data_IF_150717613841
#
_entry.id   IF_150717613841
#
_cell.length_a   1.000
_cell.length_b   1.000
_cell.length_c   1.000
_cell.angle_alpha   90.00
_cell.angle_beta   90.00
_cell.angle_gamma   90.00
#
_symmetry.space_group_name_H-M   'P 1'
#
loop_
_entity.id
_entity.type
_entity.pdbx_description
1 polymer ?
#
# COMPACT_ATOMS: atom_id res chain seq x y z
N UNK A 1 3.98 -10.68 -6.87
CA UNK A 1 3.19 -9.34 -5.93
C UNK A 1 2.77 -10.22 -4.93
N UNK A 2 2.93 -9.99 -3.34
CA UNK A 2 2.26 -10.90 -2.07
C UNK A 2 0.80 -10.28 -2.09
N UNK A 3 0.22 -10.81 -1.78
CA UNK A 3 -1.32 -10.79 -1.10
C UNK A 3 -1.44 -11.45 0.01
N UNK A 4 -2.67 -10.42 0.55
CA UNK A 4 -2.93 -11.24 1.50
C UNK A 4 -4.62 -11.15 1.41
N UNK A 5 -5.31 -12.15 1.89
CA UNK A 5 -6.50 -12.17 2.33
C UNK A 5 -6.96 -12.53 3.30
N UNK A 6 -8.52 -11.69 3.44
CA UNK A 6 -9.13 -12.16 4.47
C UNK A 6 -10.44 -12.41 4.61
N UNK A 7 -10.94 -13.25 4.56
CA UNK A 7 -12.24 -13.62 4.14
C UNK A 7 -13.08 -14.86 5.48
N UNK A 8 -14.01 -14.78 5.67
CA UNK A 8 -14.28 -16.06 6.96
C UNK A 8 -15.36 -16.76 6.41
N UNK A 9 -15.65 -16.47 4.83
CA UNK A 9 -16.48 -17.62 4.30
C UNK A 9 -15.44 -18.67 3.13
N UNK A 10 -15.18 -19.93 3.75
CA UNK A 10 -14.46 -20.66 2.68
C UNK A 10 -14.40 -21.13 2.06
N UNK A 11 -15.63 -20.91 1.11
CA UNK A 11 -15.78 -20.76 -0.16
C UNK A 11 -15.49 -19.77 -0.96
N UNK A 12 -15.85 -18.48 -0.76
CA UNK A 12 -15.25 -17.13 -1.14
C UNK A 12 -13.94 -16.97 -1.14
N UNK A 13 -13.27 -16.93 -0.19
CA UNK A 13 -11.93 -16.99 -0.06
C UNK A 13 -11.38 -18.07 -0.83
N UNK A 14 -11.68 -19.22 -1.28
CA UNK A 14 -10.99 -20.47 -1.71
C UNK A 14 -10.90 -19.90 -3.61
N UNK A 15 -12.40 -19.13 -3.72
CA UNK A 15 -12.41 -18.42 -5.31
C UNK A 15 -11.23 -17.35 -5.19
N UNK A 16 -11.19 -16.34 -4.38
CA UNK A 16 -10.03 -15.80 -3.97
C UNK A 16 -8.89 -16.21 -4.83
N UNK A 17 -8.37 -16.89 -3.62
CA UNK A 17 -7.08 -17.62 -3.61
C UNK A 17 -6.50 -18.25 -5.09
N UNK A 18 -7.57 -19.52 -5.67
CA UNK A 18 -7.77 -19.73 -6.68
C UNK A 18 -7.47 -18.87 -7.78
N UNK A 19 -8.50 -17.84 -7.88
CA UNK A 19 -7.88 -17.08 -8.78
C UNK A 19 -6.76 -16.17 -9.11
N UNK A 20 -6.39 -15.72 -7.75
CA UNK A 20 -4.58 -15.04 -7.79
C UNK A 20 -3.48 -16.17 -7.78
N UNK A 21 -3.61 -17.28 -7.34
CA UNK A 21 -2.39 -18.13 -7.94
C UNK A 21 -2.03 -18.61 -9.33
N UNK A 22 -3.68 -18.40 -9.64
CA UNK A 22 -3.46 -18.47 -11.51
C UNK A 22 -2.81 -17.30 -12.39
N UNK A 23 -2.13 -15.87 -11.63
CA UNK A 23 -1.42 -14.89 -11.39
C UNK A 23 -0.30 -14.48 -11.09
N UNK A 24 0.24 -16.05 -10.72
CA UNK A 24 1.68 -16.22 -10.17
C UNK A 24 2.02 -15.14 -9.35
N UNK A 25 0.77 -14.76 -8.27
CA UNK A 25 1.40 -14.16 -7.20
C UNK A 25 1.52 -14.69 -5.74
N UNK A 26 1.90 -14.84 -4.91
CA UNK A 26 1.80 -15.00 -3.87
C UNK A 26 0.86 -14.81 -2.49
N UNK A 27 -0.09 -15.91 -2.52
CA UNK A 27 -1.26 -15.17 -1.44
C UNK A 27 -1.11 -16.19 -0.58
N UNK A 28 -1.79 -15.27 0.58
CA UNK A 28 -1.64 -15.51 2.35
C UNK A 28 -3.13 -15.27 2.45
N UNK A 29 -4.24 -16.55 3.03
CA UNK A 29 -5.26 -16.20 3.77
C UNK A 29 -5.12 -16.92 4.90
N UNK A 30 -6.12 -16.03 5.42
CA UNK A 30 -6.22 -15.85 6.71
C UNK A 30 -8.00 -15.91 7.07
N UNK A 31 -8.50 -16.44 8.24
CA UNK A 31 -10.76 -16.55 8.41
C UNK A 31 -11.18 -14.90 8.90
N UNK A 32 -10.43 -14.36 9.73
CA UNK A 32 -11.01 -12.95 9.90
C UNK A 32 -9.76 -11.91 10.12
N UNK A 33 -10.50 -11.21 10.86
CA UNK A 33 -10.00 -9.50 10.90
C UNK A 33 -8.70 -9.45 11.80
N UNK A 34 -8.95 -10.22 12.77
CA UNK A 34 -7.44 -10.07 14.17
C UNK A 34 -6.46 -10.85 13.23
N UNK A 35 -7.13 -12.43 12.85
CA UNK A 35 -5.55 -13.02 12.61
C UNK A 35 -4.86 -11.80 11.27
N UNK A 36 -6.38 -11.65 10.75
CA UNK A 36 -5.05 -10.33 9.15
C UNK A 36 -4.57 -9.56 9.57
N UNK A 37 -4.54 -8.62 11.09
CA UNK A 37 -4.13 -7.79 11.53
C UNK A 37 -2.83 -8.40 12.13
N UNK A 38 -3.16 -9.60 13.24
CA UNK A 38 -1.55 -9.96 13.30
C UNK A 38 -0.78 -10.61 12.33
N UNK A 39 -0.97 -10.81 11.39
CA UNK A 39 -0.28 -11.05 10.22
C UNK A 39 0.39 -9.75 9.75
N UNK A 40 -0.43 -9.06 9.29
CA UNK A 40 0.04 -7.57 9.11
C UNK A 40 1.42 -6.92 10.21
N UNK A 41 1.32 -7.04 11.24
CA UNK A 41 2.32 -6.45 12.36
C UNK A 41 3.30 -7.24 12.38
N UNK A 42 3.21 -8.60 11.74
CA UNK A 42 4.67 -9.77 12.52
C UNK A 42 5.30 -9.93 11.37
N UNK A 43 4.56 -9.84 9.96
CA UNK A 43 5.42 -10.05 8.56
C UNK A 43 6.58 -9.14 8.94
N UNK A 44 7.55 -9.34 8.11
CA UNK A 44 8.61 -8.54 8.34
C UNK A 44 8.51 -7.37 6.85
N UNK A 45 9.24 -6.10 6.75
CA UNK A 45 9.04 -4.74 6.38
C UNK A 45 8.75 -5.53 4.50
N UNK A 46 10.06 -6.22 4.49
CA UNK A 46 10.28 -6.93 2.79
C UNK A 46 9.62 -7.87 2.62
N UNK A 47 8.93 -8.40 3.32
CA UNK A 47 7.91 -10.01 3.17
C UNK A 47 5.80 -8.84 3.65
N UNK A 48 5.76 -7.62 3.61
CA UNK A 48 4.60 -7.03 3.51
C UNK A 48 3.77 -7.37 2.16
N UNK A 49 2.57 -7.55 2.45
CA UNK A 49 1.75 -8.06 1.26
C UNK A 49 1.68 -6.60 0.62
N UNK A 50 1.78 -6.38 -0.92
CA UNK A 50 1.46 -4.87 -1.60
C UNK A 50 0.23 -4.92 -1.95
N UNK A 51 -0.99 -5.77 -1.63
CA UNK A 51 -2.19 -5.85 -1.98
C UNK A 51 -2.81 -6.87 -0.74
N UNK A 52 -3.81 -6.17 -0.21
CA UNK A 52 -4.73 -6.63 0.78
C UNK A 52 -6.42 -6.92 0.20
N UNK A 53 -6.54 -7.96 0.46
CA UNK A 53 -8.27 -7.97 -0.17
C UNK A 53 -9.11 -8.49 1.72
N UNK A 54 -9.81 -7.77 1.77
CA UNK A 54 -10.54 -7.82 2.84
C UNK A 54 -12.17 -8.14 3.06
N UNK A 55 -12.79 -9.22 3.41
CA UNK A 55 -14.13 -9.32 3.58
C UNK A 55 -14.37 -7.67 4.37
N UNK A 56 -15.87 -7.11 4.06
CA UNK A 56 -16.34 -6.46 5.29
C UNK A 56 -16.94 -6.93 6.05
N UNK A 57 -17.45 -8.21 6.35
CA UNK A 57 -17.97 -8.54 7.54
C UNK A 57 -17.36 -9.96 7.80
N UNK A 58 -16.47 -9.85 8.87
CA UNK A 58 -15.28 -10.96 9.29
C UNK A 58 -15.65 -10.78 10.96
N UNK A 59 -15.41 -11.94 11.42
CA UNK A 59 -15.29 -12.31 13.23
C UNK A 59 -14.18 -10.92 13.74
N UNK A 60 -14.29 -10.45 15.03
CA UNK A 60 -13.32 -9.84 15.35
C UNK A 60 -13.29 -8.61 15.13
N UNK A 61 -12.09 -8.79 14.02
CA UNK A 61 -12.17 -7.27 13.61
C UNK A 61 -12.64 -7.37 11.94
N UNK A 62 -13.58 -6.01 11.63
CA UNK A 62 -14.11 -6.23 10.79
C UNK A 62 -13.24 -5.94 9.72
N UNK A 63 -13.71 -5.93 8.21
CA UNK A 63 -12.39 -5.21 7.28
C UNK A 63 -12.13 -3.80 7.06
N UNK A 64 -13.55 -3.00 7.72
CA UNK A 64 -13.20 -1.46 7.46
C UNK A 64 -12.02 -1.05 8.78
N UNK A 65 -12.37 -1.67 9.67
CA UNK A 65 -11.71 -1.52 11.27
C UNK A 65 -9.89 -1.84 10.43
N UNK A 66 -9.76 -3.36 10.18
CA UNK A 66 -8.31 -3.33 9.66
C UNK A 66 -7.88 -2.32 8.67
N UNK A 67 -8.64 -1.89 7.45
CA UNK A 67 -8.26 -0.65 6.58
C UNK A 67 -7.84 0.15 7.69
N UNK A 68 -8.77 0.87 8.69
CA UNK A 68 -8.33 2.26 9.55
C UNK A 68 -6.90 1.87 9.68
N UNK A 69 -6.54 1.15 11.21
CA UNK A 69 -5.46 0.18 11.62
C UNK A 69 -4.27 0.34 10.57
N UNK A 70 -4.62 -0.34 9.33
CA UNK A 70 -3.59 0.04 8.14
C UNK A 70 -2.96 1.47 8.15
N UNK A 71 -4.69 1.98 7.67
CA UNK A 71 -4.16 3.69 7.24
C UNK A 71 -3.70 4.46 8.29
N UNK A 72 -3.47 3.88 9.66
CA UNK A 72 -3.26 4.91 10.86
C UNK A 72 -1.79 4.69 11.19
N UNK A 73 -0.90 3.57 10.37
CA UNK A 73 0.75 3.28 10.19
C UNK A 73 1.38 3.69 8.67
N UNK A 74 1.95 4.91 8.58
CA UNK A 74 2.98 5.16 7.44
C UNK A 74 3.62 3.63 6.82
N UNK A 75 3.33 2.54 7.48
CA UNK A 75 4.33 0.89 6.93
C UNK A 75 3.16 0.27 6.02
N UNK A 76 2.26 1.03 5.98
CA UNK A 76 1.07 0.66 4.95
C UNK A 76 0.21 1.26 4.11
N UNK A 77 1.23 2.39 3.82
CA UNK A 77 0.44 3.38 2.89
C UNK A 77 0.79 3.10 1.34
N UNK A 78 1.83 2.51 0.95
CA UNK A 78 1.69 1.70 -0.28
C UNK A 78 0.93 0.19 -0.89
N UNK A 79 0.31 -0.29 0.50
CA UNK A 79 -0.83 -1.30 0.10
C UNK A 79 -1.80 -1.18 -0.66
N UNK A 80 -2.15 -1.61 -1.47
CA UNK A 80 -3.51 -1.53 -2.03
C UNK A 80 -4.56 -2.28 -1.35
N UNK A 81 -5.48 -1.84 -0.81
CA UNK A 81 -6.37 -2.43 -0.14
C UNK A 81 -8.22 -2.67 -0.66
N UNK A 82 -8.57 -3.49 -1.08
CA UNK A 82 -9.88 -3.76 -1.70
C UNK A 82 -10.90 -4.43 -0.75
N UNK A 83 -12.16 -3.76 -0.35
CA UNK A 83 -12.44 -4.33 0.20
C UNK A 83 -13.92 -5.11 -0.40
N UNK A 84 -14.42 -6.38 0.06
CA UNK A 84 -15.35 -7.12 -0.56
C UNK A 84 -16.90 -7.08 0.56
N UNK A 85 -17.76 -6.97 -0.24
CA UNK A 85 -19.30 -6.77 0.45
C UNK A 85 -19.87 -7.43 -0.06
N UNK A 86 -21.12 -8.02 1.03
CA UNK A 86 -22.10 -8.38 0.55
C UNK A 86 -23.31 -6.73 0.41
N UNK A 87 -22.81 -5.73 1.09
CA UNK A 87 -23.80 -4.46 1.47
C UNK A 87 -23.66 -3.53 -0.62
N UNK A 88 -24.92 -3.40 -0.92
CA UNK A 88 -25.26 -2.77 -1.82
C UNK A 88 -25.31 -1.37 -1.51
N UNK A 89 -25.57 -0.75 -0.10
CA UNK A 89 -25.65 0.58 -0.02
C UNK A 89 -24.99 1.62 -0.05
N UNK A 90 -25.30 2.54 -0.54
CA UNK A 90 -24.10 3.77 -1.15
C UNK A 90 -23.40 4.16 0.26
N UNK A 91 -24.15 4.27 1.56
CA UNK A 91 -23.66 4.90 2.77
C UNK A 91 -22.17 3.85 2.99
N UNK A 92 -22.39 2.30 2.81
CA UNK A 92 -21.79 1.27 3.26
C UNK A 92 -20.44 1.55 2.46
N UNK A 93 -20.38 2.02 0.95
CA UNK A 93 -19.71 2.32 -0.01
C UNK A 93 -18.33 3.38 0.48
N UNK A 94 -19.19 4.70 0.88
CA UNK A 94 -18.87 5.82 1.32
C UNK A 94 -17.73 5.51 2.79
N UNK A 95 -18.51 4.70 3.59
CA UNK A 95 -17.50 4.37 4.61
C UNK A 95 -16.29 3.59 4.36
N UNK A 96 -16.60 2.78 3.74
CA UNK A 96 -15.25 2.05 3.29
C UNK A 96 -14.16 2.74 2.98
N UNK A 97 -14.62 3.56 1.47
CA UNK A 97 -13.84 4.65 1.01
C UNK A 97 -13.27 5.65 1.81
N UNK A 98 -13.89 6.14 2.56
CA UNK A 98 -13.67 6.82 4.11
C UNK A 98 -12.02 6.09 5.11
N UNK A 99 -12.60 4.73 5.13
CA UNK A 99 -11.69 4.30 6.15
C UNK A 99 -10.22 4.42 5.45
N UNK A 100 -10.10 4.27 3.74
CA UNK A 100 -8.83 4.15 3.27
C UNK A 100 -8.66 3.42 2.30
N UNK A 101 -9.56 2.64 2.36
CA UNK A 101 -9.98 1.43 1.13
C UNK A 101 -9.41 2.05 -0.48
N UNK A 102 -8.98 1.54 -0.86
CA UNK A 102 -8.76 2.48 -2.23
C UNK A 102 -9.68 1.32 -3.67
N UNK A 103 -10.28 0.61 -3.20
CA UNK A 103 -11.58 0.32 -4.20
C UNK A 103 -12.35 -0.98 -3.36
N UNK A 104 -13.38 -1.06 -3.76
CA UNK A 104 -14.10 -2.29 -3.10
C UNK A 104 -14.77 -2.95 -4.26
N UNK A 105 -15.33 -4.18 -3.94
CA UNK A 105 -16.26 -4.99 -4.94
C UNK A 105 -17.04 -5.94 -4.14
N UNK A 106 -18.67 -5.99 -4.75
CA UNK A 106 -19.84 -6.70 -4.41
C UNK A 106 -19.47 -8.51 -4.35
N UNK A 107 -20.15 -8.92 -3.41
CA UNK A 107 -20.09 -10.16 -3.12
C UNK A 107 -21.65 -10.56 -3.74
N UNK A 108 -21.99 -12.03 -4.89
CA UNK A 108 -21.09 -12.50 -5.51
C UNK A 108 -20.25 -11.78 -6.36
N UNK A 109 -18.61 -12.42 -6.32
CA UNK A 109 -18.23 -11.18 -7.43
C UNK A 109 -18.11 -12.86 -8.73
N UNK A 110 -17.34 -11.60 -9.58
CA UNK A 110 -16.99 -12.02 -10.78
C UNK A 110 -15.69 -12.78 -10.73
N UNK A 111 -14.96 -13.73 -11.18
CA UNK A 111 -13.72 -13.58 -11.32
C UNK A 111 -12.62 -13.14 -12.56
N UNK A 112 -13.10 -12.45 -13.42
CA UNK A 112 -12.44 -11.80 -14.31
C UNK A 112 -12.99 -10.22 -13.78
N UNK A 113 -13.84 -10.11 -12.88
CA UNK A 113 -13.90 -8.50 -12.44
C UNK A 113 -13.19 -8.49 -11.25
N UNK A 114 -12.68 -9.99 -10.58
CA UNK A 114 -11.75 -9.82 -9.34
C UNK A 114 -10.11 -9.48 -9.71
N UNK A 115 -9.99 -10.02 -11.13
CA UNK A 115 -8.60 -10.08 -11.68
C UNK A 115 -8.39 -8.43 -12.57
N UNK A 116 -9.19 -8.50 -13.16
CA UNK A 116 -9.15 -6.76 -13.51
C UNK A 116 -8.82 -5.88 -12.26
N UNK A 117 -9.71 -5.67 -11.21
CA UNK A 117 -9.56 -4.99 -10.15
C UNK A 117 -7.85 -5.35 -9.69
N UNK A 118 -7.64 -6.03 -9.31
CA UNK A 118 -6.61 -6.53 -8.48
C UNK A 118 -5.10 -6.22 -9.45
N UNK A 119 -5.40 -6.22 -11.10
CA UNK A 119 -4.17 -5.79 -11.57
C UNK A 119 -4.32 -4.38 -12.01
N UNK A 120 -5.49 -3.21 -11.54
CA UNK A 120 -5.21 -2.47 -11.73
C UNK A 120 -4.42 -1.95 -10.26
N UNK A 121 -5.25 -2.69 -8.79
CA UNK A 121 -4.19 -2.36 -7.68
C UNK A 121 -2.61 -2.81 -7.67
N UNK A 122 -2.24 -3.71 -8.77
CA UNK A 122 -1.01 -4.10 -9.12
C UNK A 122 0.16 -2.71 -9.61
N UNK A 123 -0.89 -1.76 -10.99
CA UNK A 123 -0.35 -1.17 -11.11
C UNK A 123 -0.13 0.31 -10.68
N UNK A 124 -1.41 0.45 -9.61
CA UNK A 124 -0.85 1.66 -8.64
C UNK A 124 0.54 1.53 -7.55
N UNK A 125 -0.04 0.31 -7.26
CA UNK A 125 1.59 -0.37 -6.12
C UNK A 125 2.67 -0.47 -6.94
N UNK A 126 2.45 -0.31 -8.28
CA UNK A 126 4.29 -0.22 -8.58
C UNK A 126 4.76 1.55 -9.01
N UNK A 127 2.93 1.84 -9.62
CA UNK A 127 3.70 3.37 -9.87
C UNK A 127 4.12 4.02 -8.10
N UNK A 128 2.98 4.01 -7.14
CA UNK A 128 3.62 4.62 -6.13
C UNK A 128 4.86 3.97 -5.98
N UNK A 129 5.38 2.68 -5.56
CA UNK A 129 6.55 2.45 -5.17
C UNK A 129 7.57 2.83 -6.33
N UNK A 130 7.66 3.49 -7.23
CA UNK A 130 8.30 3.73 -8.28
C UNK A 130 8.42 5.69 -8.54
N UNK A 131 7.36 5.88 -7.66
CA UNK A 131 7.67 7.79 -7.30
C UNK A 131 8.04 7.77 -6.28
N UNK A 132 7.76 6.91 -5.00
CA UNK A 132 9.00 6.84 -3.47
C UNK A 132 10.29 6.97 -3.90
N UNK A 133 10.86 6.17 -5.04
CA UNK A 133 12.21 6.04 -4.97
C UNK A 133 12.51 6.66 -5.70
N UNK A 134 11.84 7.45 -6.38
CA UNK A 134 12.41 8.97 -7.67
C UNK A 134 12.59 9.85 -6.62
N UNK A 135 11.89 10.42 -5.43
CA UNK A 135 11.42 11.24 -4.39
C UNK A 135 12.49 10.87 -3.36
N UNK A 136 13.07 9.62 -2.91
CA UNK A 136 14.55 9.48 -2.08
C UNK A 136 15.39 9.73 -3.15
N UNK A 137 15.30 9.44 -4.32
CA UNK A 137 16.70 9.32 -5.23
C UNK A 137 16.99 11.16 -5.40
N UNK A 138 15.39 11.98 -5.42
CA UNK A 138 15.95 14.10 -5.81
C UNK A 138 16.44 13.84 -4.14
N UNK A 139 16.15 13.78 -2.81
CA UNK A 139 16.00 14.46 -1.78
C UNK A 139 17.90 13.65 -1.48
N UNK A 140 18.37 12.61 -1.92
CA UNK A 140 20.07 12.57 -1.46
C UNK A 140 20.67 13.24 -2.62
N UNK A 141 20.15 13.81 -4.24
CA UNK A 141 20.85 14.37 -4.83
C UNK A 141 20.75 15.95 -4.19
N UNK A 142 19.78 16.37 -3.52
CA UNK A 142 19.69 17.66 -2.96
C UNK A 142 20.21 18.12 -1.89
N UNK A 143 20.35 17.24 -0.94
CA UNK A 143 21.55 17.23 0.25
C UNK A 143 22.81 17.07 -0.30
N UNK A 144 23.67 16.50 -0.91
CA UNK A 144 24.69 16.20 -1.55
C UNK A 144 24.96 17.61 -2.15
N UNK A 145 24.18 18.06 -2.60
CA UNK A 145 24.35 19.75 -3.13
C UNK A 145 24.34 20.62 -2.50
N UNK A 146 23.54 20.73 -1.44
CA UNK A 146 23.68 21.44 -0.13
C UNK A 146 24.83 21.25 0.30
N UNK A 147 25.74 19.73 0.25
CA UNK A 147 26.60 20.08 1.51
C UNK A 147 27.78 20.57 0.47
N UNK A 148 27.68 20.65 -0.91
CA UNK A 148 28.60 21.47 -2.08
C UNK A 148 28.44 22.68 -1.57
N UNK A 149 27.38 23.07 -1.13
CA UNK A 149 27.11 24.71 -1.53
C UNK A 149 27.45 25.46 -0.01
N UNK A 150 28.01 24.87 0.43
CA UNK A 150 28.30 24.95 2.40
C UNK A 150 30.34 24.50 1.92
N UNK A 151 30.43 24.02 0.89
CA UNK A 151 31.95 24.39 0.71
C UNK A 151 32.08 26.10 -0.23
N UNK A 152 32.95 26.88 0.80
CA UNK A 152 33.52 27.81 0.63
C UNK A 152 34.00 28.30 -0.82
N UNK A 153 33.24 29.28 -1.58
CA UNK A 153 33.85 29.67 -3.24
C UNK A 153 35.05 29.89 -3.01
N UNK A 154 35.71 29.23 -3.04
CA UNK A 154 37.83 29.34 -3.08
C UNK A 154 37.63 30.53 -4.55
N UNK A 155 38.14 31.75 -5.03
CA UNK A 155 38.87 32.09 -5.81
C UNK A 155 39.42 31.96 -6.60
N UNK A 156 39.32 31.20 -8.09
CA UNK A 156 40.48 30.25 -8.47
C UNK A 156 41.72 31.51 -8.91
N UNK A 157 41.46 32.34 -8.67
CA UNK A 157 42.94 33.56 -9.21
C UNK A 157 43.34 33.57 -7.54
N UNK A 158 42.73 34.63 -6.54
CA UNK A 158 43.15 34.70 -5.47
C UNK A 158 43.31 33.45 -4.49
N UNK A 159 42.79 32.77 -4.27
CA UNK A 159 42.53 31.39 -3.91
C UNK A 159 42.39 31.68 -2.61
N UNK A 160 41.34 32.76 -1.83
CA UNK A 160 40.74 33.85 -1.21
C UNK A 160 39.09 32.86 -1.13
N UNK A 161 38.52 33.04 0.47
CA UNK A 161 37.68 32.68 0.56
C UNK A 161 36.31 34.07 -0.11
N UNK A 162 34.85 33.32 -0.22
CA UNK A 162 34.36 34.82 -0.81
C UNK A 162 33.35 34.48 0.58
N UNK A 163 33.39 35.28 1.30
CA UNK A 163 32.24 35.57 2.37
C UNK A 163 31.08 36.60 1.61
N UNK A 164 30.02 36.40 2.40
CA UNK A 164 28.55 36.81 2.05
C UNK A 164 28.76 38.28 2.25
N UNK A 165 29.31 38.71 3.12
CA UNK A 165 29.25 40.13 3.82
C UNK A 165 30.41 40.95 3.26
N UNK A 166 30.74 40.95 1.98
CA UNK A 166 32.01 41.81 1.10
C UNK A 166 30.97 41.82 -0.26
N UNK A 167 30.60 43.20 -0.13
CA UNK A 167 30.22 44.09 -0.81
C UNK A 167 30.84 45.38 -0.39
#
# INVERSE_FOLDING_TARGET
MKILIADDDAVAARILEATLLRLDWKVTTVRDGTSAWETLETTHEDDLPQLVVLDWMMPGLDGVEVCRLMRASPRYELTYVLLLTSREAKEDLAEGLAAGANDYMTKPFDPIELEARVRVGERVVKLQTSLAARVDELEEALALVSKLKGLLPICAWCKMVRNETNY
#
